data_IF_471581144402
#
_entry.id   IF_471581144402
#
_cell.length_a   1.000
_cell.length_b   1.000
_cell.length_c   1.000
_cell.angle_alpha   90.00
_cell.angle_beta   90.00
_cell.angle_gamma   90.00
#
_symmetry.space_group_name_H-M   'P 1'
#
loop_
_entity.id
_entity.type
_entity.pdbx_description
1 polymer ?
#
# COMPACT_ATOMS: atom_id res chain seq x y z
N UNK A 1 -12.50 27.51 15.36
CA UNK A 1 -11.49 26.26 14.14
C UNK A 1 -11.97 25.13 13.79
N UNK A 2 -12.41 24.69 12.69
CA UNK A 2 -12.85 23.52 12.35
C UNK A 2 -11.99 22.65 12.61
N UNK A 3 -11.48 21.89 13.13
CA UNK A 3 -10.90 20.37 12.80
C UNK A 3 -11.91 19.89 11.89
N UNK A 4 -11.34 19.51 10.50
CA UNK A 4 -12.06 18.81 9.69
C UNK A 4 -11.48 17.64 10.13
N UNK A 5 -12.18 17.22 10.31
CA UNK A 5 -12.32 15.68 10.68
C UNK A 5 -12.72 15.18 9.82
N UNK A 6 -11.63 14.84 8.65
CA UNK A 6 -12.07 13.40 7.71
C UNK A 6 -12.97 12.63 8.27
N UNK A 7 -13.64 12.17 7.89
CA UNK A 7 -13.57 10.65 8.19
C UNK A 7 -12.79 9.64 7.71
N UNK A 8 -11.59 9.41 8.51
CA UNK A 8 -10.87 8.29 8.56
C UNK A 8 -12.02 7.09 8.62
N UNK A 9 -12.31 6.79 7.62
CA UNK A 9 -13.16 5.62 7.36
C UNK A 9 -11.87 4.42 7.96
N UNK A 10 -12.20 3.81 9.19
CA UNK A 10 -10.92 2.81 9.65
C UNK A 10 -11.31 1.66 8.59
N UNK A 11 -10.20 1.40 8.45
CA UNK A 11 -9.45 0.70 7.00
C UNK A 11 -10.02 -0.86 7.60
N UNK A 12 -11.20 -0.91 6.54
CA UNK A 12 -12.08 -1.96 6.69
C UNK A 12 -11.37 -3.33 6.54
N UNK A 13 -11.97 -4.66 6.97
CA UNK A 13 -11.28 -5.90 7.26
C UNK A 13 -11.23 -6.04 6.13
N UNK A 14 -12.07 -5.68 4.86
CA UNK A 14 -11.80 -5.75 3.10
C UNK A 14 -10.69 -4.96 2.89
N UNK A 15 -10.73 -3.77 3.09
CA UNK A 15 -9.08 -2.91 2.51
C UNK A 15 -7.77 -3.52 3.20
N UNK A 16 -7.93 -4.22 4.44
CA UNK A 16 -6.91 -5.35 5.23
C UNK A 16 -6.64 -6.26 4.30
N UNK A 17 -7.57 -7.00 3.44
CA UNK A 17 -7.48 -8.43 2.54
C UNK A 17 -6.90 -7.50 1.47
N UNK A 18 -7.39 -6.26 0.84
CA UNK A 18 -7.16 -5.94 -0.34
C UNK A 18 -5.53 -5.86 -0.27
N UNK A 19 -4.83 -5.52 0.46
CA UNK A 19 -3.58 -4.67 0.67
C UNK A 19 -2.57 -6.08 0.79
N UNK A 20 -3.12 -7.11 1.64
CA UNK A 20 -2.47 -8.22 2.11
C UNK A 20 -2.84 -9.13 0.68
N UNK A 21 -3.41 -9.00 0.04
CA UNK A 21 -4.00 -9.62 -1.65
C UNK A 21 -2.67 -9.53 -2.33
N UNK A 22 -2.63 -7.70 -2.52
CA UNK A 22 -1.39 -7.51 -2.99
C UNK A 22 0.01 -7.34 -2.88
N UNK A 23 0.04 -7.40 -1.52
CA UNK A 23 1.59 -7.81 -1.03
C UNK A 23 2.17 -9.05 -1.51
N UNK A 24 0.89 -10.11 -0.62
CA UNK A 24 1.25 -11.67 -1.67
C UNK A 24 1.40 -11.34 -3.16
N UNK A 25 0.82 -11.06 -3.72
CA UNK A 25 0.96 -11.07 -5.22
C UNK A 25 2.52 -10.61 -5.41
N UNK A 26 3.25 -9.68 -5.16
CA UNK A 26 4.23 -8.93 -5.42
C UNK A 26 5.31 -9.96 -4.77
N UNK A 27 5.18 -10.20 -3.66
CA UNK A 27 5.84 -11.75 -2.70
C UNK A 27 6.30 -12.72 -3.88
N UNK A 28 5.10 -13.10 -4.02
CA UNK A 28 5.17 -14.34 -4.94
C UNK A 28 5.93 -13.86 -6.71
N UNK A 29 6.03 -12.81 -7.15
CA UNK A 29 6.24 -12.27 -7.92
C UNK A 29 7.99 -12.00 -7.80
N UNK A 30 8.18 -11.61 -7.24
CA UNK A 30 9.97 -11.30 -6.69
C UNK A 30 10.59 -12.31 -5.82
N UNK A 31 9.64 -13.46 -5.61
CA UNK A 31 10.06 -14.80 -4.58
C UNK A 31 10.82 -14.26 -3.30
N UNK A 32 10.23 -12.93 -3.03
CA UNK A 32 10.44 -12.60 -1.18
C UNK A 32 9.66 -13.55 -0.32
N UNK A 33 10.21 -13.82 1.33
CA UNK A 33 9.28 -14.29 1.97
C UNK A 33 8.03 -13.04 2.49
N UNK A 34 6.82 -13.39 3.17
CA UNK A 34 5.93 -12.36 3.23
C UNK A 34 6.36 -12.10 4.84
N UNK A 35 7.30 -12.45 5.05
CA UNK A 35 7.52 -12.06 6.36
C UNK A 35 8.85 -11.31 6.29
N UNK A 36 9.86 -10.86 4.80
CA UNK A 36 10.97 -10.25 5.47
C UNK A 36 10.60 -9.17 5.67
N UNK A 37 11.78 -8.37 5.44
CA UNK A 37 11.64 -7.01 6.07
C UNK A 37 11.45 -6.16 5.07
N UNK A 38 11.99 -7.16 3.77
CA UNK A 38 11.34 -6.18 2.04
C UNK A 38 9.74 -5.96 2.11
N UNK A 39 9.07 -7.46 2.19
CA UNK A 39 7.61 -7.26 2.35
C UNK A 39 7.14 -6.34 3.49
N UNK A 40 7.97 -6.13 4.58
CA UNK A 40 7.20 -5.29 5.42
C UNK A 40 7.31 -3.96 4.90
N UNK A 41 8.22 -3.48 4.47
CA UNK A 41 8.24 -2.45 3.78
C UNK A 41 7.32 -1.95 2.62
N UNK A 42 7.53 -2.87 2.19
CA UNK A 42 5.92 -2.88 1.02
C UNK A 42 4.90 -2.57 1.65
N UNK A 43 4.85 -3.60 2.77
CA UNK A 43 3.30 -3.45 3.67
C UNK A 43 3.45 -1.65 4.26
N UNK A 44 3.90 -1.15 4.37
CA UNK A 44 3.93 0.13 5.20
C UNK A 44 3.84 0.92 3.94
N UNK A 45 4.10 0.90 2.50
CA UNK A 45 4.28 1.59 1.53
C UNK A 45 2.56 1.38 1.04
N UNK A 46 2.08 0.10 0.88
CA UNK A 46 0.91 -0.16 0.76
C UNK A 46 -0.41 1.06 1.40
N UNK A 47 -0.10 0.83 3.01
CA UNK A 47 -1.13 1.51 3.66
C UNK A 47 -0.81 3.05 3.47
N UNK A 48 0.60 3.63 3.43
CA UNK A 48 0.65 4.73 3.33
C UNK A 48 -0.15 5.54 1.90
N UNK A 49 0.07 4.65 1.13
CA UNK A 49 -0.76 4.83 -0.29
C UNK A 49 -2.41 4.56 -0.13
N UNK A 50 -2.50 3.98 0.79
CA UNK A 50 -3.73 3.77 0.81
C UNK A 50 -4.55 5.11 1.58
N UNK A 51 -4.09 5.16 2.66
CA UNK A 51 -4.28 6.41 3.53
C UNK A 51 -4.34 7.91 2.78
N UNK A 52 -3.67 8.06 1.79
CA UNK A 52 -2.86 8.65 0.52
C UNK A 52 -4.40 8.98 -0.15
N UNK A 53 -4.99 7.73 -0.39
CA UNK A 53 -6.33 8.23 -1.40
C UNK A 53 -6.06 6.72 -2.44
N UNK A 54 -5.23 6.18 -2.50
CA UNK A 54 -5.22 5.41 -3.92
C UNK A 54 -5.40 4.05 -3.00
N UNK A 55 -7.09 3.88 -3.78
CA UNK A 55 -7.80 2.61 -3.62
C UNK A 55 -7.35 1.77 -4.45
N UNK A 56 -7.23 2.13 -5.70
CA UNK A 56 -7.06 0.79 -7.00
C UNK A 56 -5.94 0.16 -6.59
N UNK A 57 -6.16 -1.50 -6.77
CA UNK A 57 -5.45 -2.54 -6.70
C UNK A 57 -4.63 -2.71 -7.30
N UNK A 58 -4.62 -2.37 -9.05
CA UNK A 58 -3.73 -2.48 -10.09
C UNK A 58 -2.42 -1.22 -9.99
N UNK A 59 -2.79 -0.17 -9.06
CA UNK A 59 -2.32 1.37 -8.77
C UNK A 59 -0.94 0.97 -8.02
N UNK A 60 -1.96 0.27 -6.63
CA UNK A 60 -1.16 -0.33 -5.42
C UNK A 60 0.09 -0.79 -5.93
N UNK A 61 -0.15 -1.95 -6.90
CA UNK A 61 0.78 -3.33 -7.15
C UNK A 61 1.97 -2.12 -7.85
N UNK A 62 1.36 -1.54 -8.91
CA UNK A 62 2.76 -0.67 -9.55
C UNK A 62 3.23 0.61 -8.52
N UNK A 63 2.78 0.84 -7.92
CA UNK A 63 3.56 1.73 -7.10
C UNK A 63 4.29 0.61 -6.15
N UNK A 64 4.20 -0.28 -5.56
CA UNK A 64 5.39 -1.34 -4.45
C UNK A 64 6.01 -1.93 -5.82
N UNK A 65 5.65 -2.33 -6.77
CA UNK A 65 6.92 -2.69 -7.82
C UNK A 65 7.81 -1.57 -8.55
N UNK A 66 7.55 -0.38 -7.81
CA UNK A 66 8.68 0.74 -8.08
C UNK A 66 8.76 0.99 -9.86
N UNK A 67 7.73 0.84 -10.34
CA UNK A 67 7.44 0.91 -11.82
C UNK A 67 7.49 2.61 -12.29
N UNK A 68 6.63 3.37 -11.02
CA UNK A 68 6.49 4.68 -11.14
C UNK A 68 5.99 5.87 -10.26
N UNK A 69 7.21 5.49 -9.37
CA UNK A 69 7.44 6.67 -8.61
C UNK A 69 8.74 7.57 -8.92
N UNK A 70 8.56 8.38 -9.58
CA UNK A 70 9.43 9.81 -10.20
C UNK A 70 9.18 10.71 -8.99
N UNK A 71 8.40 10.38 -8.03
CA UNK A 71 8.46 11.47 -7.14
C UNK A 71 9.38 11.73 -6.37
N UNK A 72 10.05 12.64 -7.12
CA UNK A 72 11.34 13.72 -6.83
C UNK A 72 10.89 13.83 -5.29
N UNK A 73 11.72 13.69 -3.94
CA UNK A 73 11.96 13.98 -3.17
C UNK A 73 12.56 15.08 -2.86
N UNK A 74 11.80 16.23 -3.15
CA UNK A 74 12.28 17.59 -3.11
C UNK A 74 12.54 17.94 -1.66
#
# INVERSE_FOLDING_TARGET
>A
MGTIFWPKDPLDGNDMTLLTSILRRWCARYEIEFTADESKLKAKELVEWFEFGVKDPVELEELIDGKNWLVSRI
#
